data_IF_337588565615
#
_entry.id   IF_337588565615
#
_cell.length_a   1.000
_cell.length_b   1.000
_cell.length_c   1.000
_cell.angle_alpha   90.00
_cell.angle_beta   90.00
_cell.angle_gamma   90.00
#
_symmetry.space_group_name_H-M   'P 1'
#
loop_
_entity.id
_entity.type
_entity.pdbx_description
1 polymer ?
#
# COMPACT_ATOMS: atom_id res chain seq x y z
N UNK A 1 1.10 -6.29 25.50
CA UNK A 1 1.98 -6.89 23.67
C UNK A 1 1.75 -8.16 23.96
N UNK A 2 1.16 -8.84 22.76
CA UNK A 2 0.49 -10.33 22.70
C UNK A 2 2.01 -11.11 22.45
N UNK A 3 1.69 -12.61 22.68
CA UNK A 3 2.04 -13.07 22.66
C UNK A 3 2.86 -13.41 20.78
N UNK A 4 1.50 -13.11 19.83
CA UNK A 4 2.04 -12.79 18.67
C UNK A 4 2.58 -11.77 17.57
N UNK A 5 3.16 -10.60 18.73
CA UNK A 5 3.40 -9.32 18.81
C UNK A 5 5.36 -9.74 18.90
N UNK A 6 5.15 -10.43 20.25
CA UNK A 6 6.69 -10.97 20.63
C UNK A 6 7.08 -11.49 20.20
N UNK A 7 6.14 -12.64 19.28
CA UNK A 7 7.45 -13.71 18.29
C UNK A 7 7.74 -12.77 16.97
N UNK A 8 7.42 -11.49 16.68
CA UNK A 8 7.71 -11.15 15.64
C UNK A 8 8.84 -10.32 15.47
N UNK A 9 9.57 -9.68 16.77
CA UNK A 9 10.34 -9.25 17.47
C UNK A 9 11.65 -9.76 17.48
N UNK A 10 11.52 -11.33 17.47
CA UNK A 10 12.67 -12.28 17.69
C UNK A 10 12.71 -12.94 16.44
N UNK A 11 12.05 -12.74 15.42
CA UNK A 11 11.74 -13.57 14.06
C UNK A 11 12.99 -12.69 13.38
N UNK A 12 14.07 -13.42 12.70
CA UNK A 12 14.88 -12.52 11.70
C UNK A 12 14.30 -12.85 10.39
N UNK A 13 13.08 -11.13 10.23
CA UNK A 13 11.98 -11.13 9.15
C UNK A 13 13.06 -10.43 7.81
N UNK A 14 13.81 -9.87 7.74
CA UNK A 14 14.53 -9.88 6.43
C UNK A 14 15.11 -11.00 5.91
N UNK A 15 15.52 -12.02 6.67
CA UNK A 15 16.14 -13.30 5.69
C UNK A 15 14.97 -14.01 5.66
N UNK A 16 13.75 -14.57 6.11
CA UNK A 16 12.44 -14.96 5.70
C UNK A 16 11.71 -14.35 4.77
N UNK A 17 11.86 -13.05 4.90
CA UNK A 17 10.98 -12.62 3.81
C UNK A 17 11.80 -12.71 2.27
N UNK A 18 13.49 -12.72 2.44
CA UNK A 18 14.55 -13.07 1.07
C UNK A 18 13.61 -14.31 0.92
N UNK A 19 14.02 -15.52 1.73
CA UNK A 19 13.72 -17.05 1.29
C UNK A 19 12.47 -16.98 0.69
N UNK A 20 11.27 -16.93 1.63
CA UNK A 20 9.95 -16.95 0.78
C UNK A 20 9.78 -16.00 -0.64
N UNK A 21 10.02 -14.76 -0.78
CA UNK A 21 10.56 -14.10 -2.05
C UNK A 21 11.10 -15.22 -3.16
N UNK A 22 12.11 -16.03 -2.68
CA UNK A 22 12.93 -16.69 -3.35
C UNK A 22 11.75 -18.01 -3.81
N UNK A 23 10.97 -18.81 -2.72
CA UNK A 23 10.48 -19.81 -3.12
C UNK A 23 8.86 -19.27 -4.04
N UNK A 24 8.50 -17.99 -3.67
CA UNK A 24 7.72 -17.64 -4.46
C UNK A 24 7.70 -16.78 -5.78
N UNK A 25 8.92 -16.72 -5.92
CA UNK A 25 9.20 -16.38 -7.64
C UNK A 25 9.72 -17.34 -8.45
N UNK A 26 9.49 -19.03 -7.94
CA UNK A 26 9.67 -20.13 -8.40
C UNK A 26 9.06 -20.32 -9.26
N UNK A 27 9.46 -20.81 -10.34
CA UNK A 27 8.46 -21.15 -11.51
C UNK A 27 8.63 -22.95 -11.83
N UNK A 28 9.51 -23.55 -10.76
CA UNK A 28 9.24 -24.71 -10.63
C UNK A 28 8.06 -25.36 -10.86
N UNK A 29 7.54 -26.38 -11.53
CA UNK A 29 5.79 -26.15 -11.78
C UNK A 29 5.41 -26.84 -10.49
N UNK A 30 5.89 -27.99 -9.31
CA UNK A 30 5.47 -28.55 -8.37
C UNK A 30 5.39 -27.60 -7.16
N UNK A 31 6.45 -26.53 -7.19
CA UNK A 31 6.44 -25.20 -5.90
C UNK A 31 5.29 -24.41 -6.77
N UNK A 32 5.63 -24.32 -7.35
CA UNK A 32 4.43 -22.92 -7.72
C UNK A 32 3.04 -23.63 -7.94
N UNK A 33 2.65 -24.55 -8.11
CA UNK A 33 0.96 -25.49 -8.26
C UNK A 33 0.68 -25.42 -6.94
N UNK A 34 1.76 -26.07 -5.81
CA UNK A 34 1.29 -26.47 -4.73
C UNK A 34 1.31 -24.69 -3.70
N UNK A 35 1.62 -23.93 -3.60
CA UNK A 35 1.85 -22.46 -3.27
C UNK A 35 0.24 -21.70 -3.47
N UNK A 36 0.44 -21.82 -4.94
CA UNK A 36 -0.81 -21.01 -4.89
C UNK A 36 -2.30 -22.01 -5.10
N UNK A 37 -2.43 -23.19 -5.26
CA UNK A 37 -3.41 -23.77 -4.85
C UNK A 37 -3.82 -24.09 -3.56
N UNK A 38 -2.79 -24.12 -2.37
CA UNK A 38 -3.24 -24.21 -0.95
C UNK A 38 -3.38 -22.27 -0.74
N UNK A 39 -2.81 -21.25 -1.10
CA UNK A 39 -3.22 -19.86 -0.72
C UNK A 39 -4.49 -19.30 -0.94
N UNK A 40 -4.43 -19.78 -2.52
CA UNK A 40 -6.08 -20.03 -3.33
C UNK A 40 -7.62 -20.52 -2.15
N UNK A 41 -6.78 -21.79 -1.99
CA UNK A 41 -8.17 -22.50 -0.77
C UNK A 41 -8.08 -21.98 0.32
N UNK A 42 -6.56 -21.77 1.09
CA UNK A 42 -6.96 -20.90 2.49
C UNK A 42 -7.53 -19.48 2.64
N UNK A 43 -7.59 -18.70 1.58
CA UNK A 43 -7.89 -17.18 1.99
C UNK A 43 -9.52 -17.67 0.87
N UNK A 44 -9.83 -18.47 -0.07
CA UNK A 44 -10.77 -18.84 -0.71
C UNK A 44 -11.44 -17.68 -1.68
N UNK A 45 -9.89 -17.75 -2.45
CA UNK A 45 -9.64 -16.61 -3.87
C UNK A 45 -10.65 -17.31 -5.04
N UNK A 46 -11.29 -16.30 -5.67
CA UNK A 46 -12.18 -16.98 -6.65
C UNK A 46 -11.39 -16.07 -7.94
N UNK A 47 -11.25 -16.47 -8.98
CA UNK A 47 -10.32 -15.96 -9.97
C UNK A 47 -11.72 -15.23 -11.29
N UNK A 48 -12.68 -14.93 -11.34
CA UNK A 48 -14.10 -14.55 -12.08
C UNK A 48 -13.47 -13.54 -12.15
N UNK A 49 -13.09 -12.36 -11.47
CA UNK A 49 -13.09 -11.28 -11.90
C UNK A 49 -11.49 -10.70 -12.17
N UNK A 50 -10.70 -11.58 -12.56
CA UNK A 50 -9.19 -11.72 -12.87
C UNK A 50 -9.23 -11.98 -14.16
N UNK A 51 -8.26 -11.55 -14.93
CA UNK A 51 -7.96 -11.98 -16.39
C UNK A 51 -7.14 -13.22 -16.63
N UNK A 52 -6.83 -13.54 -15.73
CA UNK A 52 -6.40 -15.28 -15.93
C UNK A 52 -7.09 -15.70 -14.87
N UNK A 53 -8.04 -16.38 -15.60
CA UNK A 53 -9.25 -17.05 -14.50
C UNK A 53 -8.92 -19.02 -14.20
N UNK A 54 -7.34 -19.09 -14.21
CA UNK A 54 -7.04 -20.62 -14.36
C UNK A 54 -5.36 -20.13 -12.99
N UNK A 55 -5.80 -21.28 -12.35
CA UNK A 55 -4.57 -21.33 -11.28
C UNK A 55 -3.26 -21.83 -12.12
N UNK A 56 -3.36 -21.90 -13.36
CA UNK A 56 -2.04 -22.85 -13.79
C UNK A 56 -1.96 -21.88 -14.62
N UNK A 57 -2.67 -20.83 -14.86
CA UNK A 57 -1.95 -19.72 -15.98
C UNK A 57 -1.11 -19.00 -15.51
N UNK A 58 -0.84 -18.81 -13.93
CA UNK A 58 0.30 -18.36 -13.26
C UNK A 58 1.83 -18.82 -13.63
N UNK A 59 2.92 -18.28 -13.65
CA UNK A 59 4.33 -18.99 -13.68
C UNK A 59 4.63 -18.83 -12.47
N UNK A 60 4.38 -18.15 -11.33
CA UNK A 60 4.75 -18.03 -9.85
C UNK A 60 3.63 -17.35 -8.78
N UNK A 61 4.24 -18.35 -7.59
CA UNK A 61 3.38 -17.94 -6.98
C UNK A 61 3.10 -16.22 -6.95
N UNK A 62 4.69 -15.41 -7.05
CA UNK A 62 4.54 -13.27 -6.91
C UNK A 62 3.68 -13.72 -8.41
N UNK A 63 3.78 -13.76 -9.25
CA UNK A 63 2.88 -13.94 -10.32
C UNK A 63 1.19 -13.86 -10.26
N UNK A 64 0.85 -15.07 -9.37
CA UNK A 64 -0.65 -15.46 -9.05
C UNK A 64 -1.14 -14.02 -7.66
N UNK A 65 0.00 -13.84 -6.90
CA UNK A 65 -0.36 -12.60 -6.41
C UNK A 65 -0.50 -11.52 -6.29
N UNK A 66 0.33 -11.01 -7.54
CA UNK A 66 0.23 -9.67 -8.14
C UNK A 66 -0.83 -10.34 -9.53
N UNK A 67 -2.00 -10.64 -9.93
CA UNK A 67 -2.87 -11.17 -11.00
C UNK A 67 -3.49 -9.99 -11.17
N UNK A 68 -3.50 -9.60 -12.23
CA UNK A 68 -4.19 -8.61 -13.13
C UNK A 68 -5.96 -8.60 -12.92
N UNK A 69 -6.36 -7.73 -12.96
CA UNK A 69 -8.39 -7.51 -13.18
C UNK A 69 -8.29 -7.57 -14.22
N UNK A 70 -9.43 -8.13 -14.84
CA UNK A 70 -10.45 -7.28 -16.01
C UNK A 70 -10.33 -6.24 -15.97
N UNK A 71 -10.29 -5.30 -17.07
CA UNK A 71 -10.31 -4.27 -17.39
C UNK A 71 -11.63 -3.27 -16.71
N UNK A 72 -13.02 -4.42 -16.97
CA UNK A 72 -14.06 -4.22 -16.47
C UNK A 72 -14.47 -4.34 -15.03
N UNK A 73 -13.07 -5.25 -14.53
CA UNK A 73 -13.70 -5.64 -13.10
C UNK A 73 -14.22 -4.40 -11.78
N UNK A 74 -13.51 -3.37 -12.09
CA UNK A 74 -13.24 -1.58 -11.58
C UNK A 74 -13.76 -0.49 -11.90
N UNK A 75 -14.83 -0.11 -12.25
CA UNK A 75 -15.16 1.13 -12.05
C UNK A 75 -14.04 2.22 -11.34
N UNK A 76 -13.69 3.16 -12.31
CA UNK A 76 -12.89 4.44 -11.63
C UNK A 76 -14.39 5.07 -11.58
N UNK A 77 -14.14 5.95 -10.27
CA UNK A 77 -15.22 6.93 -10.11
C UNK A 77 -14.78 8.10 -10.47
N UNK A 78 -15.65 8.65 -11.08
CA UNK A 78 -15.13 10.24 -12.08
C UNK A 78 -15.81 11.46 -11.37
N UNK A 79 -15.92 11.47 -10.36
CA UNK A 79 -16.36 12.16 -9.56
C UNK A 79 -14.94 13.38 -9.48
N UNK A 80 -15.95 14.69 -10.33
CA UNK A 80 -14.83 16.05 -10.12
C UNK A 80 -13.83 16.08 -8.84
N UNK A 81 -12.92 16.39 -8.57
CA UNK A 81 -11.74 16.27 -7.03
C UNK A 81 -11.88 15.03 -6.28
N UNK A 82 -12.86 13.97 -6.81
CA UNK A 82 -12.90 12.99 -6.36
C UNK A 82 -11.33 12.27 -5.94
N UNK A 83 -11.26 11.95 -4.97
CA UNK A 83 -10.05 11.28 -4.55
C UNK A 83 -10.40 9.65 -4.31
N UNK A 84 -10.22 8.17 -4.96
CA UNK A 84 -10.43 7.02 -5.05
C UNK A 84 -9.70 6.25 -4.08
N UNK A 85 -10.03 5.00 -3.77
CA UNK A 85 -9.25 4.33 -3.03
C UNK A 85 -8.08 3.77 -3.99
N UNK A 86 -7.28 3.79 -3.35
CA UNK A 86 -6.00 3.60 -4.28
C UNK A 86 -5.66 1.54 -4.49
N UNK A 87 -6.24 1.12 -3.47
CA UNK A 87 -6.71 -0.51 -3.57
C UNK A 87 -7.56 -0.94 -3.06
N UNK A 88 -7.84 -2.32 -3.26
CA UNK A 88 -8.92 -3.27 -2.65
C UNK A 88 -8.33 -3.78 -1.38
N UNK A 89 -9.44 -3.34 -0.41
CA UNK A 89 -8.89 -3.65 0.88
C UNK A 89 -9.75 -3.08 2.08
N UNK A 90 -9.49 -2.47 3.44
CA UNK A 90 -10.16 -2.10 4.47
C UNK A 90 -9.85 -0.90 4.87
N UNK A 91 -9.84 -0.07 5.17
CA UNK A 91 -9.70 1.40 5.73
C UNK A 91 -9.19 1.34 7.12
N UNK A 92 -7.68 0.91 7.34
CA UNK A 92 -7.14 0.80 8.62
C UNK A 92 -7.85 2.11 9.59
N UNK A 93 -7.29 3.68 8.67
CA UNK A 93 -7.94 4.77 9.54
C UNK A 93 -8.32 5.71 8.06
N UNK A 94 -8.93 6.96 8.19
CA UNK A 94 -8.69 7.63 7.58
C UNK A 94 -8.95 8.97 8.56
N UNK A 95 -8.56 10.44 7.85
CA UNK A 95 -9.24 11.46 8.88
C UNK A 95 -7.97 12.54 8.18
N UNK A 96 -8.25 13.90 9.24
CA UNK A 96 -6.96 15.09 9.03
C UNK A 96 -5.89 14.23 10.32
N UNK A 97 -4.86 14.78 9.95
CA UNK A 97 -3.48 15.39 10.73
C UNK A 97 -3.44 15.98 11.29
N UNK A 98 -2.94 15.83 12.31
CA UNK A 98 -3.03 17.22 13.30
C UNK A 98 -2.01 17.55 13.74
N UNK A 99 -1.18 18.87 13.71
CA UNK A 99 0.50 18.66 14.39
C UNK A 99 0.89 17.97 14.10
N UNK A 100 1.76 17.33 13.03
CA UNK A 100 2.45 15.99 12.02
C UNK A 100 1.73 14.62 12.10
N UNK A 101 0.56 14.38 13.07
CA UNK A 101 0.05 13.17 13.47
C UNK A 101 -1.02 12.40 13.12
N UNK A 102 -0.50 11.70 12.54
CA UNK A 102 -1.81 10.23 11.60
C UNK A 102 -1.90 9.40 12.97
N UNK A 103 -3.53 9.35 12.87
CA UNK A 103 -3.64 8.34 13.67
C UNK A 103 -3.44 6.79 13.15
N UNK A 104 -2.93 6.23 13.61
CA UNK A 104 -2.49 4.62 13.56
C UNK A 104 -3.68 3.59 13.54
N UNK A 105 -4.12 3.48 15.30
CA UNK A 105 -5.63 2.53 15.26
C UNK A 105 -5.46 2.93 17.36
N UNK A 106 -6.84 2.82 17.20
CA UNK A 106 -7.46 2.96 18.98
C UNK A 106 -5.93 4.11 20.03
N UNK A 107 -6.29 5.34 18.94
CA UNK A 107 -5.50 6.27 19.48
C UNK A 107 -4.26 6.65 19.85
N UNK A 108 -3.59 5.18 19.37
CA UNK A 108 -2.14 5.31 18.82
C UNK A 108 -1.90 6.01 17.59
N UNK A 109 -1.21 7.36 17.34
CA UNK A 109 -0.54 7.72 16.73
C UNK A 109 0.67 7.89 16.21
N UNK A 110 1.47 8.37 14.92
CA UNK A 110 2.35 8.28 14.52
C UNK A 110 2.92 9.87 13.59
N UNK A 111 4.17 9.86 13.51
CA UNK A 111 4.72 11.30 12.49
C UNK A 111 4.81 11.27 11.13
N UNK A 112 4.24 11.82 10.41
CA UNK A 112 4.46 12.53 9.36
C UNK A 112 5.65 12.60 8.42
N UNK A 113 6.47 13.13 9.11
CA UNK A 113 7.56 13.88 8.51
C UNK A 113 8.81 12.12 8.94
N UNK A 114 8.12 11.38 9.92
CA UNK A 114 8.86 10.28 9.89
C UNK A 114 8.22 9.16 8.96
N UNK A 115 6.79 9.09 8.73
CA UNK A 115 6.19 8.33 7.51
C UNK A 115 7.35 8.82 6.37
N UNK A 116 7.24 10.03 5.85
CA UNK A 116 7.86 10.65 4.80
C UNK A 116 9.23 10.36 4.64
N UNK A 117 10.03 10.37 5.96
CA UNK A 117 11.41 10.24 6.07
C UNK A 117 12.15 11.65 5.75
N UNK A 118 11.82 12.59 5.55
CA UNK A 118 11.64 14.25 5.24
C UNK A 118 10.72 14.99 6.15
N UNK A 119 11.91 15.76 6.71
CA UNK A 119 11.07 16.92 7.65
C UNK A 119 10.59 17.92 6.80
N UNK A 120 10.46 18.55 5.84
CA UNK A 120 10.40 19.69 5.05
C UNK A 120 9.33 19.02 4.45
N UNK A 121 8.84 17.86 4.03
CA UNK A 121 7.78 17.32 3.12
C UNK A 121 6.56 16.88 4.63
N UNK A 122 7.15 16.74 6.13
CA UNK A 122 6.77 16.23 7.20
C UNK A 122 6.00 17.60 7.83
N UNK A 123 6.69 18.51 7.21
CA UNK A 123 5.85 20.30 8.06
C UNK A 123 5.43 20.34 6.55
N UNK A 124 5.23 20.23 5.57
CA UNK A 124 4.52 20.39 4.35
C UNK A 124 2.63 19.94 4.86
N UNK A 125 2.94 18.70 5.08
CA UNK A 125 1.63 18.05 5.23
C UNK A 125 1.33 17.96 7.01
N UNK A 126 1.65 18.71 7.67
CA UNK A 126 1.40 18.66 9.17
C UNK A 126 0.08 19.02 9.57
N UNK A 127 -0.55 19.72 8.94
CA UNK A 127 -2.39 19.38 8.99
C UNK A 127 -2.94 18.68 7.76
N UNK A 128 -2.87 17.98 7.04
CA UNK A 128 -3.09 17.78 5.92
C UNK A 128 -4.31 16.88 6.12
N UNK A 129 -4.42 15.41 4.94
CA UNK A 129 -5.33 14.33 5.43
C UNK A 129 -4.62 13.46 4.86
N UNK A 130 -5.20 12.35 5.28
CA UNK A 130 -4.72 11.20 4.95
C UNK A 130 -5.89 9.51 5.34
N UNK A 131 -5.64 8.71 3.83
CA UNK A 131 -6.52 7.30 4.39
C UNK A 131 -5.22 6.19 3.91
N UNK A 132 -5.58 5.33 5.02
CA UNK A 132 -4.46 3.97 5.42
C UNK A 132 -5.59 2.45 4.88
N UNK A 133 -5.18 2.32 4.17
CA UNK A 133 -6.10 1.69 3.64
C UNK A 133 -4.74 -0.20 3.61
N UNK A 134 -5.53 -1.40 4.11
CA UNK A 134 -4.65 -2.20 4.29
C UNK A 134 -5.26 -3.53 3.56
N UNK A 135 -4.46 -3.72 2.75
CA UNK A 135 -4.43 -4.85 1.56
C UNK A 135 -4.46 -6.78 2.55
N UNK A 136 -5.79 -7.15 2.75
CA UNK A 136 -5.68 -8.30 3.17
C UNK A 136 -5.27 -9.38 2.89
N UNK A 137 -4.68 -10.47 2.42
CA UNK A 137 -3.62 -11.69 1.78
C UNK A 137 -4.62 -12.28 0.44
N UNK A 138 -6.35 -12.24 1.00
CA UNK A 138 -6.84 -12.04 -0.65
C UNK A 138 -7.29 -11.69 -1.52
N UNK A 139 -6.74 -10.14 -1.04
CA UNK A 139 -7.31 -8.82 -1.93
C UNK A 139 -6.19 -8.83 -2.99
N UNK A 140 -6.52 -8.03 -4.12
CA UNK A 140 -5.82 -7.72 -4.82
C UNK A 140 -4.69 -6.69 -4.56
N UNK A 141 -3.30 -7.28 -5.15
CA UNK A 141 -2.18 -6.51 -4.32
C UNK A 141 -1.54 -5.46 -5.62
N UNK A 142 -2.32 -5.05 -6.38
CA UNK A 142 -1.58 -3.52 -6.89
C UNK A 142 -2.70 -2.24 -6.47
N UNK A 143 -1.64 -1.17 -6.09
CA UNK A 143 -1.96 0.15 -6.28
C UNK A 143 -2.14 1.07 -6.79
N UNK A 144 -3.29 1.59 -7.10
CA UNK A 144 -3.51 2.41 -7.85
C UNK A 144 -3.82 4.29 -7.87
N UNK A 145 -3.65 5.12 -8.62
CA UNK A 145 -3.40 6.49 -8.31
C UNK A 145 -4.98 6.34 -7.62
N UNK A 146 -5.04 7.12 -6.40
CA UNK A 146 -5.97 7.52 -6.19
C UNK A 146 -6.43 9.10 -6.43
N UNK A 147 -5.57 9.41 -7.61
CA UNK A 147 -6.08 10.92 -7.82
C UNK A 147 -5.25 11.39 -9.23
N UNK A 148 -5.29 11.55 -10.38
CA UNK A 148 -4.55 12.64 -11.21
C UNK A 148 -3.43 13.51 -10.76
N UNK A 149 -1.84 13.16 -11.43
CA UNK A 149 -0.78 13.56 -10.53
C UNK A 149 0.44 13.57 -11.70
N UNK A 150 1.05 13.96 -11.52
CA UNK A 150 2.96 14.00 -11.68
C UNK A 150 3.73 13.10 -10.80
N UNK A 151 4.31 11.80 -11.02
CA UNK A 151 5.60 11.38 -9.72
C UNK A 151 6.28 12.30 -10.00
N UNK A 152 6.94 13.26 -9.34
CA UNK A 152 8.27 13.91 -9.16
C UNK A 152 9.53 13.12 -8.33
N UNK A 153 8.89 12.22 -7.18
CA UNK A 153 10.11 11.39 -6.63
C UNK A 153 9.66 10.53 -5.94
N UNK A 154 10.59 9.08 -6.11
CA UNK A 154 10.10 8.16 -4.94
C UNK A 154 11.59 7.70 -4.20
N UNK A 155 10.98 7.87 -2.81
CA UNK A 155 11.89 7.70 -1.74
C UNK A 155 12.44 6.66 -1.21
N UNK A 156 12.33 5.31 -1.52
CA UNK A 156 12.80 3.99 -0.59
C UNK A 156 12.97 4.20 0.95
N UNK A 157 12.65 3.66 1.60
CA UNK A 157 13.24 3.86 3.54
C UNK A 157 13.22 2.60 3.69
N UNK A 158 14.62 1.77 3.89
CA UNK A 158 14.96 0.63 4.90
C UNK A 158 13.99 0.95 5.67
N UNK A 159 13.73 -0.39 6.54
CA UNK A 159 12.84 -0.56 7.69
C UNK A 159 13.06 -1.85 8.15
N UNK A 160 12.26 -2.07 9.15
CA UNK A 160 11.25 -3.70 9.81
C UNK A 160 10.43 -4.25 8.65
N UNK A 161 10.22 -5.39 8.81
CA UNK A 161 8.91 -5.61 8.03
C UNK A 161 8.00 -6.56 9.14
N UNK A 162 7.20 -5.69 10.46
CA UNK A 162 6.27 -6.36 11.06
C UNK A 162 5.17 -6.40 9.91
N UNK A 163 3.85 -7.43 10.55
CA UNK A 163 2.70 -7.35 9.44
C UNK A 163 2.17 -6.17 10.01
N UNK A 164 1.26 -5.47 8.95
CA UNK A 164 0.02 -4.38 8.96
C UNK A 164 -1.19 -4.50 9.14
N UNK A 165 -1.52 -5.91 9.55
CA UNK A 165 -2.95 -6.16 10.36
C UNK A 165 -3.29 -5.32 11.28
N UNK A 166 -4.57 -5.40 11.21
CA UNK A 166 -5.50 -4.18 12.83
C UNK A 166 -4.74 -4.81 13.76
N UNK A 167 -4.49 -5.95 14.28
CA UNK A 167 -3.92 -6.48 15.46
C UNK A 167 -2.30 -5.85 15.93
N UNK A 168 -1.52 -5.61 14.95
CA UNK A 168 -0.55 -5.37 14.37
C UNK A 168 -0.55 -3.98 14.96
N UNK A 169 -1.34 -3.04 14.38
CA UNK A 169 -1.86 -1.50 14.58
C UNK A 169 -2.02 -1.15 15.53
N UNK A 170 -2.54 -1.73 16.08
CA UNK A 170 -3.13 -1.57 17.93
C UNK A 170 -2.20 -1.58 18.61
N UNK A 171 -1.23 -2.28 18.49
CA UNK A 171 0.42 -2.69 19.48
C UNK A 171 1.18 -2.15 19.36
N UNK A 172 1.81 -2.21 18.03
CA UNK A 172 3.37 -2.07 17.78
C UNK A 172 3.42 0.06 17.26
N UNK A 173 4.27 0.67 18.32
CA UNK A 173 4.29 2.03 17.79
C UNK A 173 4.93 2.19 16.55
N UNK A 174 4.78 3.45 15.80
CA UNK A 174 5.20 3.64 14.83
C UNK A 174 5.16 2.98 13.40
N UNK A 175 4.36 2.05 13.34
CA UNK A 175 4.40 0.47 12.63
C UNK A 175 4.27 1.01 11.10
N UNK A 176 4.21 2.44 10.64
CA UNK A 176 4.18 2.55 9.19
C UNK A 176 5.55 3.34 8.70
N UNK A 177 5.95 4.14 9.73
CA UNK A 177 7.39 4.72 9.74
C UNK A 177 8.30 4.18 9.92
N UNK A 178 8.55 2.65 10.71
CA UNK A 178 9.47 2.22 10.82
C UNK A 178 9.59 0.57 9.94
N UNK A 179 8.54 0.23 9.05
CA UNK A 179 8.47 -0.37 8.37
C UNK A 179 8.91 -0.22 6.84
N UNK A 180 9.88 -1.03 6.13
CA UNK A 180 10.35 -0.58 4.84
C UNK A 180 9.43 -0.27 4.14
N UNK A 181 9.37 1.00 2.98
CA UNK A 181 8.11 1.48 2.40
C UNK A 181 8.99 2.09 1.47
N UNK A 182 8.18 2.31 0.60
CA UNK A 182 8.05 3.43 -1.43
C UNK A 182 7.12 4.80 -0.88
N UNK A 183 7.86 5.62 -0.36
CA UNK A 183 7.48 7.15 -0.49
C UNK A 183 7.10 7.53 -2.31
N UNK A 184 6.01 7.72 -2.60
CA UNK A 184 5.76 8.38 -3.90
C UNK A 184 5.02 9.72 -3.97
N UNK A 185 6.14 10.45 -4.60
CA UNK A 185 5.72 12.12 -4.18
C UNK A 185 5.37 12.77 -5.30
N UNK A 186 4.09 13.42 -5.79
CA UNK A 186 3.08 14.12 -6.88
C UNK A 186 3.20 14.96 -6.79
N UNK A 187 2.99 16.16 -7.63
CA UNK A 187 2.27 17.33 -7.95
C UNK A 187 0.92 16.72 -8.72
N UNK A 188 0.26 17.70 -7.93
CA UNK A 188 -1.33 17.65 -8.15
C UNK A 188 -2.05 18.67 -8.40
N UNK A 189 -3.35 19.12 -8.74
CA UNK A 189 -4.35 20.47 -8.60
C UNK A 189 -4.43 21.15 -7.58
N UNK A 190 -3.86 20.61 -6.50
CA UNK A 190 -4.48 20.97 -5.11
C UNK A 190 -2.84 20.86 -4.07
N UNK A 191 -1.51 21.23 -5.07
CA UNK A 191 -0.29 21.03 -4.28
C UNK A 191 0.60 19.76 -4.23
N UNK A 192 1.58 19.18 -3.82
CA UNK A 192 2.42 18.37 -3.34
C UNK A 192 1.15 17.01 -3.01
N UNK A 193 1.39 15.60 -3.13
CA UNK A 193 0.68 14.71 -2.41
C UNK A 193 1.54 13.33 -2.54
N UNK A 194 1.18 12.30 -1.01
CA UNK A 194 2.02 11.39 -1.61
C UNK A 194 0.88 9.81 -1.50
N UNK A 195 1.23 9.36 -1.66
CA UNK A 195 1.24 7.61 -1.94
C UNK A 195 2.36 6.96 -1.39
N UNK A 196 2.33 6.31 -0.36
CA UNK A 196 3.13 5.73 0.58
C UNK A 196 2.41 4.07 0.27
N UNK A 197 3.67 3.25 -0.17
CA UNK A 197 3.72 1.88 -0.07
C UNK A 197 4.22 1.21 1.31
N UNK A 198 3.59 0.68 1.86
CA UNK A 198 4.15 0.19 3.24
C UNK A 198 3.84 -1.35 2.94
N UNK A 199 5.41 -1.94 2.69
CA UNK A 199 6.29 -3.00 3.22
C UNK A 199 5.41 -3.89 4.42
N UNK A 200 5.43 -5.58 4.54
CA UNK A 200 5.03 -5.97 5.89
C UNK A 200 5.69 -7.53 5.38
N UNK A 201 5.46 -8.12 6.97
CA UNK A 201 6.20 -9.24 6.97
C UNK A 201 5.97 -10.40 5.98
N UNK A 202 6.96 -11.24 5.19
CA UNK A 202 6.31 -11.87 3.74
C UNK A 202 7.05 -11.23 2.94
N UNK A 203 6.71 -9.65 2.51
CA UNK A 203 6.62 -9.22 1.33
C UNK A 203 8.12 -9.44 0.65
N UNK A 204 8.13 -9.43 -0.55
CA UNK A 204 9.07 -9.92 -1.47
C UNK A 204 9.93 -9.32 -2.25
N UNK A 205 8.96 -7.40 -1.57
CA UNK A 205 9.60 -6.65 -2.77
C UNK A 205 8.14 -5.30 -2.87
N UNK A 206 8.71 -4.26 -3.27
CA UNK A 206 7.75 -3.38 -3.36
C UNK A 206 7.99 -2.99 -5.03
N UNK A 207 7.31 -2.82 -5.89
CA UNK A 207 7.38 -2.07 -7.81
C UNK A 207 6.76 -1.30 -7.94
N UNK A 208 7.10 -0.50 -8.45
CA UNK A 208 6.19 0.58 -9.27
C UNK A 208 6.76 0.30 -10.77
N UNK A 209 5.72 1.16 -11.59
CA UNK A 209 5.85 1.19 -12.86
C UNK A 209 7.03 2.41 -13.49
N UNK A 210 7.09 3.43 -12.26
CA UNK A 210 8.16 4.29 -12.86
C UNK A 210 9.92 3.71 -12.15
N UNK A 211 9.76 2.88 -11.09
CA UNK A 211 10.84 1.98 -10.82
C UNK A 211 11.29 1.09 -10.60
N UNK A 212 10.29 -0.19 -11.67
CA UNK A 212 10.49 -0.99 -11.59
C UNK A 212 10.20 -1.83 -9.73
N UNK A 213 10.83 -2.93 -9.64
CA UNK A 213 11.37 -4.01 -8.64
C UNK A 213 12.30 -3.43 -7.75
N UNK A 214 11.99 -2.79 -6.61
CA UNK A 214 13.29 -2.32 -5.69
C UNK A 214 14.10 -3.07 -5.24
N UNK A 215 15.25 -2.54 -5.21
CA UNK A 215 16.60 -3.62 -4.82
C UNK A 215 16.72 -2.97 -3.12
N UNK A 216 16.34 -3.99 -2.16
CA UNK A 216 17.06 -3.62 -1.02
C UNK A 216 18.09 -3.04 -0.80
N UNK A 217 18.48 -1.84 0.02
CA UNK A 217 19.19 -0.95 0.87
C UNK A 217 19.03 -1.07 1.87
N UNK A 218 20.19 -0.93 2.60
CA UNK A 218 20.02 -0.48 4.06
C UNK A 218 20.08 1.21 4.05
N UNK A 219 20.38 2.09 3.11
CA UNK A 219 20.38 3.08 3.16
C UNK A 219 18.83 3.75 2.35
N UNK A 220 18.26 4.79 2.80
CA UNK A 220 17.51 5.90 2.06
C UNK A 220 17.92 6.39 0.80
N UNK A 221 17.10 5.95 -0.31
CA UNK A 221 17.38 6.59 -1.80
C UNK A 221 16.61 6.93 -2.48
N UNK A 222 16.84 8.45 -3.24
CA UNK A 222 16.10 9.06 -4.00
C UNK A 222 15.82 8.77 -5.15
N UNK A 223 14.54 9.11 -6.64
CA UNK A 223 15.13 9.07 -7.75
C UNK A 223 13.88 10.01 -8.27
N UNK A 224 14.60 11.06 -9.43
CA UNK A 224 13.58 11.86 -9.34
C UNK A 224 12.34 11.41 -10.85
N UNK A 225 11.86 11.80 -11.48
CA UNK A 225 10.55 11.56 -12.02
C UNK A 225 9.64 12.70 -12.74
N UNK A 226 9.34 12.32 -14.01
CA UNK A 226 8.52 13.10 -14.39
C UNK A 226 7.98 12.45 -15.64
N UNK A 227 6.68 11.65 -14.94
CA UNK A 227 5.80 10.74 -15.21
C UNK A 227 4.51 11.09 -14.75
N UNK A 228 3.36 11.66 -15.20
CA UNK A 228 1.72 12.07 -15.68
C UNK A 228 1.04 10.26 -15.34
N UNK A 229 0.57 10.77 -14.23
CA UNK A 229 -0.65 9.54 -14.18
C UNK A 229 -2.20 10.00 -14.00
N UNK A 230 -3.32 9.31 -14.46
CA UNK A 230 -4.65 9.82 -14.50
C UNK A 230 -5.18 8.96 -13.30
N UNK A 231 -6.39 9.16 -12.38
CA UNK A 231 -6.50 8.58 -11.74
C UNK A 231 -7.43 7.49 -12.17
N UNK A 232 -7.23 6.08 -10.75
CA UNK A 232 -7.16 4.58 -11.12
C UNK A 232 -6.21 4.25 -12.17
N UNK A 233 -5.10 4.82 -12.64
CA UNK A 233 -4.19 3.94 -13.44
C UNK A 233 -3.17 3.34 -12.22
N UNK A 234 -2.08 2.19 -12.93
CA UNK A 234 -1.76 1.41 -11.56
C UNK A 234 -0.08 2.11 -11.57
N UNK A 235 -0.19 2.36 -10.32
CA UNK A 235 1.25 2.75 -9.35
C UNK A 235 2.28 2.25 -8.95
N UNK A 236 1.66 0.84 -8.89
CA UNK A 236 2.65 -0.43 -8.48
C UNK A 236 1.76 -1.40 -7.47
N UNK A 237 2.87 -2.43 -6.94
CA UNK A 237 2.00 -3.74 -6.53
C UNK A 237 3.30 -4.25 -5.48
N UNK A 238 2.71 -5.02 -4.54
CA UNK A 238 3.27 -5.84 -3.81
C UNK A 238 3.73 -7.40 -4.01
N UNK A 239 4.95 -7.80 -3.75
CA UNK A 239 4.93 -9.04 -3.54
C UNK A 239 4.76 -9.86 -2.49
N UNK A 240 3.61 -10.02 -1.47
CA UNK A 240 3.03 -10.24 -0.41
C UNK A 240 2.50 -9.56 0.41
N UNK A 241 1.50 -9.16 0.93
CA UNK A 241 0.76 -8.22 1.45
C UNK A 241 1.34 -6.77 1.78
N UNK A 242 0.51 -6.06 1.98
CA UNK A 242 0.47 -4.30 2.24
C UNK A 242 -0.31 -3.48 2.96
N UNK A 243 -0.01 -2.13 2.92
CA UNK A 243 -0.85 -0.62 3.13
C UNK A 243 -0.35 0.04 2.23
N UNK A 244 -1.13 0.78 1.64
CA UNK A 244 -0.85 1.86 1.02
C UNK A 244 -1.56 2.89 1.75
N UNK A 245 -1.45 4.17 1.46
CA UNK A 245 -1.59 5.41 2.90
C UNK A 245 -1.19 6.73 1.36
N UNK A 246 -2.26 7.20 1.62
CA UNK A 246 -2.78 8.11 0.93
C UNK A 246 -2.16 9.48 1.72
N UNK A 247 -1.78 10.38 1.47
CA UNK A 247 -1.13 11.52 2.56
C UNK A 247 -1.62 13.05 0.93
N UNK A 248 -2.21 13.90 1.94
CA UNK A 248 -3.00 15.12 0.91
C UNK A 248 -2.49 16.08 1.64
N UNK A 249 -1.81 17.22 1.11
CA UNK A 249 -1.66 18.88 2.19
C UNK A 249 -3.11 19.53 2.62
N UNK A 250 -2.92 20.34 3.48
CA UNK A 250 -3.67 21.17 4.36
C UNK A 250 -4.40 21.87 2.84
N UNK A 251 -4.31 22.09 1.81
CA UNK A 251 -4.50 22.95 1.08
C UNK A 251 -5.70 21.98 -0.29
N UNK A 252 -5.91 20.69 0.34
CA UNK A 252 -6.99 19.74 -0.72
C UNK A 252 -7.99 20.07 0.28
N UNK A 253 -7.61 20.33 0.96
CA UNK A 253 -9.27 20.24 2.08
C UNK A 253 -10.04 18.78 1.86
N UNK A 254 -9.40 17.94 1.91
CA UNK A 254 -10.12 16.59 1.83
C UNK A 254 -11.09 16.25 2.74
N UNK A 255 -12.50 16.01 1.81
CA UNK A 255 -13.68 15.75 2.90
C UNK A 255 -13.77 14.10 2.72
N UNK A 256 -14.22 13.41 3.60
CA UNK A 256 -14.34 12.26 3.39
C UNK A 256 -15.49 11.90 3.84
N UNK A 257 -15.66 10.84 2.94
CA UNK A 257 -17.55 10.66 2.63
C UNK A 257 -18.16 10.05 3.98
N UNK A 258 -19.20 10.31 4.61
CA UNK A 258 -19.92 9.78 6.03
C UNK A 258 -19.57 8.50 6.18
N UNK A 259 -19.80 7.65 4.71
CA UNK A 259 -19.96 6.40 4.91
C UNK A 259 -18.46 5.67 5.03
N UNK A 260 -17.24 6.53 5.05
CA UNK A 260 -15.99 5.87 4.96
C UNK A 260 -15.26 6.03 6.32
N UNK A 261 -15.46 4.49 6.95
CA UNK A 261 -14.93 4.60 8.60
C UNK A 261 -13.80 3.70 8.18
N UNK A 262 -13.04 3.59 9.40
CA UNK A 262 -12.39 2.38 9.96
C UNK A 262 -12.81 1.34 10.19
N UNK A 263 -12.75 0.11 9.12
CA UNK A 263 -12.99 -0.99 9.24
C UNK A 263 -14.15 -1.52 7.78
N UNK A 264 -14.29 0.04 7.23
CA UNK A 264 -15.21 -0.13 5.66
C UNK A 264 -14.15 -1.09 5.02
N UNK A 265 -14.59 -1.95 4.00
CA UNK A 265 -14.43 -2.58 2.99
C UNK A 265 -14.08 -1.28 1.75
N UNK A 266 -13.51 -1.75 0.52
CA UNK A 266 -13.46 -0.33 0.04
C UNK A 266 -12.57 -1.34 -1.44
N UNK A 267 -13.29 -0.63 -2.56
CA UNK A 267 -12.30 -1.68 -3.88
C UNK A 267 -11.43 -0.52 -4.48
N UNK A 268 -10.42 -0.90 -4.85
CA UNK A 268 -9.65 0.12 -6.09
C UNK A 268 -10.71 1.32 -7.07
N UNK A 269 -10.72 2.28 -7.13
CA UNK A 269 -11.48 3.21 -8.16
C UNK A 269 -12.45 3.31 -7.01
N UNK A 270 -13.02 3.14 -5.96
CA UNK A 270 -14.25 3.17 -5.22
C UNK A 270 -14.20 4.84 -4.80
N UNK A 271 -14.75 5.76 -4.56
CA UNK A 271 -14.56 6.90 -4.41
C UNK A 271 -14.28 6.87 -2.75
N UNK A 272 -13.36 7.74 -2.09
CA UNK A 272 -13.52 7.86 -0.88
C UNK A 272 -13.67 9.16 -0.40
N UNK A 273 -13.05 10.23 -0.99
CA UNK A 273 -14.01 11.64 -0.81
C UNK A 273 -13.24 12.51 -1.60
N UNK A 274 -13.59 13.96 -1.58
CA UNK A 274 -13.34 15.06 -2.22
C UNK A 274 -12.20 16.34 -1.82
N UNK A 275 -11.54 16.54 -3.09
CA UNK A 275 -10.82 17.62 -2.53
C UNK A 275 -11.60 19.16 -2.46
N UNK A 276 -11.34 19.87 -2.00
CA UNK A 276 -12.22 21.42 -1.89
C UNK A 276 -11.06 22.16 -2.47
N UNK A 277 -10.28 22.21 -2.80
CA UNK A 277 -9.33 23.18 -3.06
C UNK A 277 -9.37 23.86 -4.43
#
# INVERSE_FOLDING_TARGET
MNVFTTLQQLVPQQKLSKVAGRLAASRHPYVKRTFIRSFAKAYNISLDEYERQSLNAYESFNDFFTRELKEDARTIDATVNGIVSPADGIISQLGQIEDHKLLQAKGRHYDVGQLLADSEDGSYFADGSFATIYLAPSNYHRVHMPFTGTLTKTRYVPGTLFSVNNTTAANVPDLFARNERLVCMFDTKYGKAAVVMVGAMIVAGIETVATGKIARTDDIFESDHDMQFAAGEELGRFYLGSTAIVVLPKAAKADWLDGMQANSVVQMGQLLGMANA
#
